data_IF_114893083177
#
_entry.id   IF_114893083177
#
_cell.length_a   1.000
_cell.length_b   1.000
_cell.length_c   1.000
_cell.angle_alpha   90.00
_cell.angle_beta   90.00
_cell.angle_gamma   90.00
#
_symmetry.space_group_name_H-M   'P 1'
#
loop_
_entity.id
_entity.type
_entity.pdbx_description
1 polymer ?
#
# COMPACT_ATOMS: atom_id res chain seq x y z
N UNK A 1 -10.54 -57.02 17.18
CA UNK A 1 -9.09 -56.90 18.29
C UNK A 1 -8.51 -56.15 17.63
N UNK A 2 -8.46 -55.02 17.80
CA UNK A 2 -7.34 -53.69 17.56
C UNK A 2 -7.71 -52.25 18.01
N UNK A 3 -7.72 -51.77 19.11
CA UNK A 3 -8.01 -50.29 19.43
C UNK A 3 -6.74 -49.20 18.58
N UNK A 4 -7.98 -47.87 17.82
CA UNK A 4 -6.93 -47.34 17.44
C UNK A 4 -6.94 -45.86 18.77
N UNK A 5 -6.50 -45.65 19.20
CA UNK A 5 -5.99 -44.28 19.80
C UNK A 5 -7.07 -43.03 19.61
N UNK A 6 -7.76 -42.63 20.29
CA UNK A 6 -8.10 -40.96 19.69
C UNK A 6 -7.28 -39.92 21.11
N UNK A 7 -6.39 -39.55 20.26
CA UNK A 7 -5.60 -38.44 20.82
C UNK A 7 -6.85 -36.97 21.27
N UNK A 8 -7.71 -36.51 22.61
CA UNK A 8 -8.25 -35.91 22.85
C UNK A 8 -7.76 -34.30 22.89
N UNK A 9 -7.91 -33.31 22.45
CA UNK A 9 -6.87 -31.95 22.36
C UNK A 9 -7.59 -31.48 23.53
N UNK A 10 -7.52 -31.52 24.65
CA UNK A 10 -8.19 -30.15 25.69
C UNK A 10 -8.64 -28.56 25.22
N UNK A 11 -9.31 -28.09 24.84
CA UNK A 11 -9.54 -26.87 24.78
C UNK A 11 -10.03 -26.43 26.46
N UNK A 12 -8.57 -25.65 26.79
CA UNK A 12 -9.07 -24.76 28.02
C UNK A 12 -9.99 -23.31 27.82
N UNK A 13 -11.37 -22.94 28.75
CA UNK A 13 -11.40 -22.09 28.39
C UNK A 13 -11.35 -20.68 28.52
N UNK A 14 -11.31 -19.83 28.17
CA UNK A 14 -10.99 -18.57 28.62
C UNK A 14 -12.29 -17.88 29.20
N UNK A 15 -11.59 -17.54 31.05
CA UNK A 15 -12.50 -16.63 31.83
C UNK A 15 -12.66 -15.77 31.17
N UNK A 16 -13.71 -14.77 31.13
CA UNK A 16 -13.94 -13.49 30.45
C UNK A 16 -14.42 -12.77 32.11
N UNK A 17 -13.41 -11.75 32.91
CA UNK A 17 -13.52 -11.04 33.79
C UNK A 17 -15.32 -9.79 33.59
N UNK A 18 -15.87 -10.52 34.26
CA UNK A 18 -17.70 -9.53 34.29
C UNK A 18 -17.14 -8.34 35.36
N UNK A 19 -17.08 -7.15 34.98
CA UNK A 19 -17.28 -5.95 35.90
C UNK A 19 -18.52 -5.65 36.01
N UNK A 20 -18.63 -6.08 37.74
CA UNK A 20 -19.78 -5.35 37.69
C UNK A 20 -20.15 -4.38 38.69
N UNK A 21 -21.26 -3.84 37.60
CA UNK A 21 -21.58 -2.00 37.78
C UNK A 21 -21.82 -1.80 39.68
N UNK A 22 -21.22 -1.23 39.98
CA UNK A 22 -21.41 -0.15 41.65
C UNK A 22 -22.42 0.50 41.51
N UNK A 23 -23.32 0.21 42.60
CA UNK A 23 -24.36 1.36 42.87
C UNK A 23 -24.18 2.45 43.63
N UNK A 24 -25.20 3.60 42.93
CA UNK A 24 -25.10 4.73 43.28
C UNK A 24 -25.30 4.90 44.53
N UNK A 25 -24.71 5.91 45.17
CA UNK A 25 -25.04 6.71 46.79
C UNK A 25 -25.37 7.86 46.30
N UNK A 26 -26.53 8.31 46.78
CA UNK A 26 -27.31 9.62 46.37
C UNK A 26 -26.62 10.37 48.10
N UNK A 27 -26.57 11.85 48.17
CA UNK A 27 -26.96 12.50 49.48
C UNK A 27 -25.71 13.13 49.92
N UNK A 28 -25.71 14.84 49.78
CA UNK A 28 -24.95 15.75 50.57
C UNK A 28 -24.64 15.96 52.27
N UNK A 29 -24.41 17.35 52.57
CA UNK A 29 -24.32 18.52 51.98
C UNK A 29 -23.40 19.14 52.66
N UNK A 30 -23.09 20.22 51.61
CA UNK A 30 -22.59 21.76 52.24
C UNK A 30 -21.94 22.01 53.16
N UNK A 31 -20.07 22.28 53.11
CA UNK A 31 -19.16 23.10 53.63
C UNK A 31 -18.52 24.16 53.40
N UNK A 32 -18.30 25.38 53.48
CA UNK A 32 -17.94 26.68 53.02
C UNK A 32 -16.00 26.28 52.96
N UNK A 33 -15.46 27.44 52.18
CA UNK A 33 -13.91 27.62 52.15
C UNK A 33 -13.04 28.04 53.15
N UNK A 34 -12.14 27.63 53.54
CA UNK A 34 -11.17 28.13 54.35
C UNK A 34 -9.62 28.27 53.19
N UNK A 35 -9.66 29.88 53.71
CA UNK A 35 -8.52 30.23 53.16
C UNK A 35 -7.26 29.51 53.97
N UNK A 36 -5.89 29.63 53.61
CA UNK A 36 -4.78 29.04 54.70
C UNK A 36 -3.37 29.03 53.77
N UNK A 37 -2.74 29.86 54.13
CA UNK A 37 -1.15 29.80 53.24
C UNK A 37 -0.65 29.43 54.67
N UNK A 38 0.68 28.37 53.81
CA UNK A 38 2.28 27.90 54.97
C UNK A 38 2.69 27.16 54.16
N UNK A 39 3.80 26.77 53.71
CA UNK A 39 5.10 26.56 54.14
C UNK A 39 5.22 25.02 53.70
N UNK A 40 6.28 24.77 53.14
CA UNK A 40 7.18 23.73 52.97
C UNK A 40 7.75 23.67 54.20
N UNK A 41 7.75 22.51 54.97
CA UNK A 41 8.94 21.83 54.88
C UNK A 41 9.48 20.20 54.79
N UNK A 42 10.77 19.55 54.23
CA UNK A 42 11.56 18.88 53.52
C UNK A 42 10.78 17.67 54.53
N UNK A 43 11.22 15.78 54.45
CA UNK A 43 11.52 15.15 54.59
C UNK A 43 11.28 14.13 53.64
N UNK A 44 12.69 13.38 53.31
CA UNK A 44 13.06 11.79 53.14
C UNK A 44 11.96 10.82 52.75
N UNK A 45 12.48 10.62 51.89
CA UNK A 45 12.04 8.97 51.47
C UNK A 45 13.44 8.99 50.51
N UNK A 46 14.61 8.21 50.31
CA UNK A 46 15.45 7.99 49.40
C UNK A 46 14.95 7.01 48.83
N UNK A 47 14.97 6.44 47.35
CA UNK A 47 15.21 5.10 46.97
C UNK A 47 16.00 5.41 45.61
N UNK A 48 17.08 4.44 45.42
CA UNK A 48 17.90 4.98 44.17
C UNK A 48 17.41 4.75 42.66
N UNK A 49 17.03 5.34 42.01
CA UNK A 49 16.79 5.37 40.49
C UNK A 49 17.90 3.80 39.70
N UNK A 50 17.73 2.99 39.49
CA UNK A 50 18.67 2.26 38.85
C UNK A 50 18.05 2.21 37.28
N UNK A 51 19.44 3.24 36.68
CA UNK A 51 19.48 3.13 35.51
C UNK A 51 19.75 1.73 34.68
N UNK A 52 18.27 0.85 34.10
CA UNK A 52 18.70 0.03 33.54
C UNK A 52 18.99 0.93 31.63
N UNK A 53 20.34 0.68 31.54
CA UNK A 53 20.32 0.49 30.24
C UNK A 53 20.54 -1.14 29.64
N UNK A 54 20.26 -1.17 27.99
CA UNK A 54 20.34 -2.04 27.66
C UNK A 54 21.25 -2.22 26.77
N UNK A 55 21.92 -3.30 27.01
CA UNK A 55 23.52 -3.51 26.08
C UNK A 55 23.35 -4.15 25.10
N UNK A 56 23.06 -4.02 24.10
CA UNK A 56 23.07 -5.23 22.62
C UNK A 56 24.08 -4.19 21.60
N UNK A 57 25.19 -4.03 22.32
CA UNK A 57 26.30 -3.87 20.91
C UNK A 57 27.01 -5.07 20.79
N UNK A 58 27.15 -5.91 19.56
CA UNK A 58 27.41 -6.39 18.13
C UNK A 58 27.22 -7.25 17.72
N UNK A 59 27.25 -7.25 16.58
CA UNK A 59 28.81 -7.20 15.82
C UNK A 59 27.90 -7.10 13.83
N UNK A 60 28.17 -6.28 13.19
CA UNK A 60 28.11 -6.30 11.79
C UNK A 60 29.51 -6.28 11.87
N UNK A 61 30.64 -6.63 10.70
CA UNK A 61 32.12 -6.50 10.48
C UNK A 61 31.75 -6.17 9.44
N UNK A 62 32.91 -5.20 9.15
CA UNK A 62 32.88 -4.14 7.78
C UNK A 62 33.16 -4.70 6.58
N UNK A 63 32.86 -5.00 5.66
CA UNK A 63 33.27 -4.85 4.36
C UNK A 63 33.17 -3.69 3.62
N UNK A 64 34.31 -2.85 3.81
CA UNK A 64 34.15 -1.44 2.78
C UNK A 64 35.44 -1.75 1.64
N UNK A 65 34.30 -1.89 0.40
CA UNK A 65 35.20 -2.34 -0.90
C UNK A 65 35.85 -0.63 -1.31
N UNK A 66 36.53 -0.43 -1.11
CA UNK A 66 37.00 0.51 -1.85
C UNK A 66 37.05 0.65 -3.47
N UNK A 67 36.46 1.42 -4.09
CA UNK A 67 36.35 1.84 -5.32
C UNK A 67 36.93 2.52 -4.93
N UNK A 68 38.25 2.66 -5.87
CA UNK A 68 39.51 3.49 -6.56
C UNK A 68 38.91 4.53 -7.43
N UNK A 69 39.08 5.68 -6.98
CA UNK A 69 38.70 6.90 -7.68
C UNK A 69 39.87 6.86 -8.61
N UNK A 70 39.59 6.72 -9.87
CA UNK A 70 39.75 7.64 -11.26
C UNK A 70 39.88 8.49 -11.71
N UNK A 71 41.51 9.30 -11.11
CA UNK A 71 41.54 10.43 -11.54
C UNK A 71 40.87 11.02 -13.39
N UNK A 72 40.45 11.94 -13.40
CA UNK A 72 39.69 12.77 -14.44
C UNK A 72 40.52 13.22 -15.55
N UNK A 73 42.04 12.92 -15.42
CA UNK A 73 42.79 13.28 -16.55
C UNK A 73 43.45 12.16 -17.48
N UNK A 74 42.61 10.88 -17.96
CA UNK A 74 43.14 10.20 -18.55
C UNK A 74 41.70 9.96 -19.95
N UNK A 75 41.07 10.78 -20.29
CA UNK A 75 40.42 10.72 -21.38
C UNK A 75 41.05 11.79 -22.06
N UNK A 76 42.16 10.80 -22.99
CA UNK A 76 42.65 11.37 -24.42
C UNK A 76 41.62 10.49 -25.41
N UNK A 77 40.85 11.14 -25.77
CA UNK A 77 40.11 11.51 -27.51
C UNK A 77 40.95 10.51 -28.45
N UNK A 78 40.54 9.16 -28.51
CA UNK A 78 41.16 8.79 -29.70
C UNK A 78 41.92 9.75 -31.11
N UNK A 79 42.64 10.35 -31.46
CA UNK A 79 42.37 11.16 -32.59
C UNK A 79 41.43 10.64 -33.96
N UNK A 80 40.90 11.02 -34.55
CA UNK A 80 39.42 11.29 -35.52
C UNK A 80 40.47 9.84 -36.71
N UNK A 81 40.13 9.23 -36.64
CA UNK A 81 40.16 7.80 -37.75
C UNK A 81 40.13 8.71 -39.37
N UNK A 82 40.72 8.45 -40.37
CA UNK A 82 40.48 9.06 -41.67
C UNK A 82 39.73 8.20 -41.84
N UNK A 83 38.55 8.80 -42.55
CA UNK A 83 37.43 8.37 -43.22
C UNK A 83 37.78 7.76 -44.20
N UNK A 84 38.93 6.45 -44.89
CA UNK A 84 38.89 5.91 -46.19
C UNK A 84 37.81 4.71 -46.77
N UNK A 85 36.64 5.18 -47.42
CA UNK A 85 36.60 4.12 -48.26
C UNK A 85 35.97 2.77 -47.72
N UNK A 86 35.25 2.94 -46.75
CA UNK A 86 34.86 0.99 -46.44
C UNK A 86 33.62 1.16 -46.67
N UNK A 87 32.60 1.37 -48.06
CA UNK A 87 31.66 1.36 -48.18
C UNK A 87 31.05 0.78 -49.16
N UNK A 88 31.97 0.01 -49.65
CA UNK A 88 31.38 -1.19 -50.82
C UNK A 88 31.95 -2.21 -50.31
N UNK A 89 32.67 -3.23 -48.86
CA UNK A 89 33.48 -4.06 -48.38
C UNK A 89 31.82 -4.73 -47.20
N UNK A 90 31.13 -3.34 -46.71
CA UNK A 90 30.50 -4.12 -45.79
C UNK A 90 28.93 -4.61 -45.94
N UNK A 91 28.96 -4.18 -47.12
CA UNK A 91 27.38 -4.89 -47.98
C UNK A 91 27.25 -6.40 -48.15
N UNK A 92 28.84 -6.96 -48.63
CA UNK A 92 28.77 -8.24 -48.70
C UNK A 92 28.99 -9.12 -47.68
N UNK A 93 29.47 -9.09 -46.50
CA UNK A 93 29.46 -9.40 -46.02
C UNK A 93 28.20 -9.66 -44.61
N UNK A 94 27.34 -8.76 -44.74
CA UNK A 94 25.77 -8.51 -44.21
C UNK A 94 25.10 -9.18 -44.69
N UNK A 95 25.37 -10.03 -46.61
CA UNK A 95 24.19 -10.75 -47.14
C UNK A 95 24.49 -11.63 -46.59
N UNK A 96 25.72 -12.29 -46.53
CA UNK A 96 26.38 -13.84 -46.28
C UNK A 96 26.10 -14.28 -44.90
N UNK A 97 25.78 -13.35 -43.80
CA UNK A 97 25.32 -13.90 -42.09
C UNK A 97 23.77 -13.92 -42.39
N UNK A 98 23.23 -13.82 -43.08
CA UNK A 98 21.35 -13.97 -42.94
C UNK A 98 20.56 -15.24 -42.93
N UNK A 99 21.89 -16.16 -43.19
CA UNK A 99 21.57 -17.52 -43.10
C UNK A 99 21.79 -18.46 -42.32
N UNK A 100 21.19 -18.14 -41.23
CA UNK A 100 21.21 -19.47 -39.68
C UNK A 100 20.41 -18.65 -38.47
N UNK A 101 19.45 -18.40 -38.67
CA UNK A 101 18.95 -18.01 -37.18
C UNK A 101 18.26 -19.51 -36.89
N UNK A 102 18.28 -19.90 -35.80
CA UNK A 102 17.66 -20.97 -35.37
C UNK A 102 16.30 -20.67 -35.63
N UNK A 103 15.23 -21.78 -36.44
CA UNK A 103 13.73 -21.75 -36.28
C UNK A 103 13.12 -21.35 -35.17
N UNK A 104 13.16 -19.85 -34.32
CA UNK A 104 12.21 -19.57 -33.35
C UNK A 104 11.26 -20.85 -33.42
N UNK A 105 11.81 -21.54 -32.29
CA UNK A 105 10.57 -22.72 -31.75
C UNK A 105 9.11 -21.65 -32.30
N UNK A 106 8.52 -22.21 -32.92
CA UNK A 106 6.71 -21.59 -33.18
C UNK A 106 6.00 -21.37 -32.05
N UNK A 107 5.99 -20.84 -31.14
CA UNK A 107 4.98 -20.61 -29.98
C UNK A 107 3.50 -20.81 -30.10
N UNK A 108 2.69 -21.29 -29.68
CA UNK A 108 1.15 -21.59 -29.85
C UNK A 108 0.53 -19.92 -29.10
N UNK A 109 -0.13 -19.38 -29.59
CA UNK A 109 -1.15 -18.55 -28.83
C UNK A 109 -2.51 -19.09 -28.45
N UNK A 110 -2.86 -18.36 -27.35
CA UNK A 110 -4.35 -19.01 -27.03
C UNK A 110 -4.96 -17.66 -26.59
N UNK A 111 -6.18 -16.53 -27.26
CA UNK A 111 -6.67 -15.31 -26.90
C UNK A 111 -8.03 -15.51 -26.63
N UNK A 112 -8.17 -14.76 -25.86
CA UNK A 112 -10.15 -14.52 -25.21
C UNK A 112 -9.98 -13.10 -24.97
N UNK A 113 -11.05 -12.18 -25.87
CA UNK A 113 -11.69 -11.37 -25.35
C UNK A 113 -13.06 -11.08 -24.57
N UNK A 114 -13.44 -10.59 -23.47
CA UNK A 114 -14.22 -10.57 -22.13
C UNK A 114 -14.88 -9.03 -21.99
N UNK A 115 -15.63 -9.45 -21.78
CA UNK A 115 -16.41 -7.45 -21.46
C UNK A 115 -15.47 -7.00 -20.67
N UNK A 116 -14.30 -7.61 -19.69
CA UNK A 116 -13.54 -6.96 -18.82
C UNK A 116 -12.53 -6.93 -19.05
N UNK A 117 -12.12 -7.20 -20.43
CA UNK A 117 -10.56 -6.91 -20.94
C UNK A 117 -10.33 -8.41 -22.10
N UNK A 118 -9.36 -8.20 -22.26
CA UNK A 118 -8.55 -8.96 -23.12
C UNK A 118 -7.36 -10.09 -22.46
N UNK A 119 -7.20 -11.21 -22.37
CA UNK A 119 -6.24 -12.41 -21.92
C UNK A 119 -5.35 -12.97 -23.09
N UNK A 120 -4.16 -12.86 -23.35
CA UNK A 120 -3.60 -13.55 -24.30
C UNK A 120 -2.59 -14.39 -23.42
N UNK A 121 -2.44 -15.38 -23.85
CA UNK A 121 -1.31 -16.72 -23.61
C UNK A 121 -0.60 -17.09 -24.58
N UNK A 122 0.87 -17.71 -24.37
CA UNK A 122 1.87 -17.49 -25.24
C UNK A 122 2.69 -18.42 -24.59
N UNK A 123 2.70 -20.35 -25.36
CA UNK A 123 3.03 -21.24 -24.93
C UNK A 123 3.73 -22.02 -25.93
N UNK A 124 5.01 -22.84 -25.57
CA UNK A 124 5.58 -23.72 -26.33
C UNK A 124 4.65 -24.74 -26.56
N UNK A 125 4.08 -25.28 -27.76
CA UNK A 125 3.31 -26.87 -28.20
C UNK A 125 4.25 -28.11 -28.20
N UNK A 126 5.03 -28.28 -26.90
CA UNK A 126 5.76 -29.52 -27.53
C UNK A 126 4.70 -31.03 -28.08
N UNK A 127 5.48 -31.58 -28.71
CA UNK A 127 4.34 -33.26 -28.85
C UNK A 127 4.67 -33.50 -27.57
N UNK A 128 3.05 -34.69 -27.61
CA UNK A 128 3.56 -35.18 -25.90
C UNK A 128 4.31 -36.67 -26.26
N UNK A 129 5.18 -37.12 -24.96
CA UNK A 129 5.84 -38.35 -24.74
C UNK A 129 5.14 -39.07 -23.83
N UNK A 130 5.39 -40.45 -23.77
CA UNK A 130 5.46 -40.80 -22.54
C UNK A 130 5.77 -41.00 -21.04
N UNK A 131 7.09 -40.35 -21.42
CA UNK A 131 8.30 -39.58 -20.65
C UNK A 131 7.78 -39.10 -19.58
N UNK A 132 6.66 -37.91 -20.40
CA UNK A 132 6.00 -36.93 -20.00
C UNK A 132 5.40 -37.25 -18.75
N UNK A 133 4.59 -38.39 -18.96
CA UNK A 133 3.31 -38.77 -17.82
C UNK A 133 4.49 -39.45 -16.77
N UNK A 134 5.57 -40.19 -17.01
CA UNK A 134 6.79 -40.51 -16.07
C UNK A 134 7.19 -38.85 -14.87
N UNK A 135 7.44 -38.25 -15.54
CA UNK A 135 7.65 -36.95 -15.21
C UNK A 135 6.80 -36.10 -14.29
N UNK A 136 5.75 -36.33 -15.07
CA UNK A 136 4.60 -35.84 -13.67
C UNK A 136 4.12 -36.59 -12.90
N UNK A 137 4.48 -37.44 -12.78
CA UNK A 137 4.22 -38.07 -11.60
C UNK A 137 5.45 -37.95 -10.49
N UNK A 138 6.50 -37.72 -10.66
CA UNK A 138 7.51 -37.38 -10.11
C UNK A 138 8.16 -35.88 -9.46
N UNK A 139 7.62 -35.35 -10.37
CA UNK A 139 7.83 -33.94 -9.86
C UNK A 139 6.38 -33.11 -9.03
N UNK A 140 6.18 -32.49 -8.07
CA UNK A 140 5.97 -30.92 -7.65
C UNK A 140 5.46 -29.83 -8.87
N UNK A 141 6.08 -29.94 -9.51
CA UNK A 141 5.93 -28.50 -10.53
C UNK A 141 6.34 -28.98 -12.16
N UNK A 142 5.26 -28.69 -12.83
CA UNK A 142 5.56 -28.87 -14.44
C UNK A 142 5.62 -27.55 -15.17
N UNK A 143 6.67 -27.25 -15.68
CA UNK A 143 6.35 -26.22 -16.53
C UNK A 143 5.19 -26.54 -17.54
N UNK A 144 4.70 -25.62 -17.96
CA UNK A 144 3.91 -25.21 -19.34
C UNK A 144 4.44 -25.00 -20.41
N UNK A 145 4.65 -25.68 -21.50
CA UNK A 145 5.58 -25.62 -22.62
C UNK A 145 7.15 -25.89 -22.62
N UNK A 146 7.69 -25.27 -24.16
CA UNK A 146 8.96 -25.84 -23.88
C UNK A 146 9.96 -24.98 -23.88
N UNK A 147 11.15 -25.05 -23.68
CA UNK A 147 12.35 -23.93 -23.35
C UNK A 147 11.91 -22.79 -22.31
N UNK A 148 11.05 -21.80 -22.71
CA UNK A 148 10.32 -20.84 -21.94
C UNK A 148 9.41 -21.10 -20.81
N UNK A 149 9.39 -20.49 -20.00
CA UNK A 149 7.73 -19.92 -19.34
C UNK A 149 6.66 -20.00 -20.30
N UNK A 150 5.62 -20.32 -19.84
CA UNK A 150 4.38 -19.65 -20.69
C UNK A 150 3.90 -18.64 -19.82
N UNK A 151 3.78 -17.59 -20.85
CA UNK A 151 3.75 -16.20 -20.55
C UNK A 151 1.84 -16.00 -20.59
N UNK A 152 1.75 -15.10 -19.78
CA UNK A 152 0.06 -14.67 -19.87
C UNK A 152 0.49 -13.05 -19.51
N UNK A 153 -0.56 -12.23 -20.39
CA UNK A 153 -0.53 -10.87 -20.71
C UNK A 153 -2.61 -10.75 -20.50
N UNK A 154 -2.49 -9.99 -19.07
CA UNK A 154 -3.97 -9.70 -18.69
C UNK A 154 -4.04 -7.80 -18.64
N UNK A 155 -4.87 -7.57 -19.77
CA UNK A 155 -5.45 -6.19 -19.66
C UNK A 155 -6.65 -6.29 -18.54
N UNK A 156 -7.60 -7.52 -18.25
CA UNK A 156 -8.42 -7.32 -16.68
C UNK A 156 -7.78 -7.73 -15.85
N UNK A 157 -8.47 -7.85 -14.79
CA UNK A 157 -8.06 -8.82 -13.41
C UNK A 157 -8.74 -10.00 -13.81
N UNK A 158 -8.36 -11.44 -12.71
CA UNK A 158 -8.70 -12.47 -12.91
C UNK A 158 -8.90 -12.46 -11.37
N UNK A 159 -10.16 -13.04 -10.94
CA UNK A 159 -10.26 -13.69 -9.89
C UNK A 159 -9.87 -15.02 -9.52
N UNK A 160 -9.06 -15.27 -8.15
CA UNK A 160 -8.62 -16.40 -7.82
C UNK A 160 -9.06 -17.03 -6.79
N UNK A 161 -8.88 -18.61 -6.12
CA UNK A 161 -8.91 -19.11 -4.82
C UNK A 161 -8.30 -18.01 -3.66
N UNK A 162 -7.02 -17.80 -4.06
CA UNK A 162 -5.78 -16.89 -3.57
C UNK A 162 -6.39 -15.41 -3.57
N UNK A 163 -7.09 -15.28 -4.18
CA UNK A 163 -7.40 -13.55 -4.45
C UNK A 163 -6.84 -13.37 -5.38
N UNK A 164 -7.59 -11.59 -5.82
CA UNK A 164 -7.35 -11.06 -7.33
C UNK A 164 -6.13 -10.85 -8.15
N UNK A 165 -5.78 -11.62 -9.10
CA UNK A 165 -4.34 -10.96 -9.67
C UNK A 165 -4.95 -9.80 -10.86
N UNK A 166 -4.19 -8.52 -10.67
CA UNK A 166 -4.28 -7.10 -11.12
C UNK A 166 -4.10 -7.78 -12.39
N UNK A 167 -4.56 -6.58 -13.70
CA UNK A 167 -3.84 -6.67 -15.19
C UNK A 167 -2.55 -6.49 -15.29
N UNK A 168 -1.61 -7.14 -16.11
CA UNK A 168 -0.12 -7.10 -16.34
C UNK A 168 0.03 -8.55 -16.86
N UNK A 169 1.67 -8.43 -16.95
CA UNK A 169 2.30 -9.49 -17.68
C UNK A 169 3.28 -10.83 -16.52
N UNK A 170 2.34 -12.15 -16.69
CA UNK A 170 2.44 -13.12 -15.36
C UNK A 170 3.17 -13.82 -16.65
N UNK A 171 3.69 -15.39 -15.71
CA UNK A 171 4.02 -16.72 -16.11
C UNK A 171 3.11 -17.59 -15.09
N UNK A 172 2.34 -18.43 -15.92
CA UNK A 172 2.21 -19.99 -15.86
C UNK A 172 2.67 -21.01 -15.48
N UNK A 173 2.64 -21.84 -14.44
CA UNK A 173 2.82 -22.85 -14.30
C UNK A 173 1.79 -23.83 -13.64
N UNK A 174 2.07 -25.44 -14.05
CA UNK A 174 1.06 -26.75 -12.97
C UNK A 174 1.70 -26.60 -11.35
N UNK A 175 1.01 -26.94 -10.44
CA UNK A 175 1.89 -27.44 -9.29
C UNK A 175 0.80 -28.87 -8.85
N UNK A 176 1.21 -29.67 -8.14
CA UNK A 176 0.82 -30.69 -7.81
C UNK A 176 0.75 -30.37 -6.34
N UNK A 177 -1.24 -30.37 -5.90
CA UNK A 177 -1.04 -30.41 -4.63
C UNK A 177 -1.51 -31.30 -4.04
N UNK A 178 -1.78 -31.67 -2.32
CA UNK A 178 -1.77 -32.70 -1.89
C UNK A 178 -2.69 -33.72 -2.26
N UNK A 179 -3.84 -33.76 -2.91
CA UNK A 179 -4.94 -34.67 -3.50
C UNK A 179 -4.21 -34.93 -4.93
N UNK A 180 -2.80 -34.47 -4.85
CA UNK A 180 -3.04 -34.93 -6.43
C UNK A 180 -3.45 -34.57 -7.80
N UNK A 181 -4.30 -33.49 -7.44
CA UNK A 181 -4.76 -33.16 -8.03
C UNK A 181 -3.71 -31.36 -8.62
N UNK A 182 -3.92 -31.33 -10.19
CA UNK A 182 -3.20 -29.78 -10.44
C UNK A 182 -3.75 -28.41 -10.07
N UNK A 183 -3.02 -27.90 -9.55
CA UNK A 183 -3.39 -26.62 -9.73
C UNK A 183 -2.44 -25.58 -10.67
N UNK A 184 -3.28 -24.82 -10.99
CA UNK A 184 -2.80 -24.00 -12.23
C UNK A 184 -2.07 -22.85 -11.19
N UNK A 185 -0.98 -22.75 -11.28
CA UNK A 185 -0.20 -21.34 -10.72
C UNK A 185 0.22 -20.41 -11.80
N UNK A 186 -0.53 -18.89 -11.40
CA UNK A 186 0.20 -17.69 -12.33
C UNK A 186 0.98 -16.62 -10.95
N UNK A 187 2.11 -16.39 -11.50
CA UNK A 187 3.03 -15.34 -10.99
C UNK A 187 4.25 -14.22 -11.83
N UNK A 188 4.19 -13.66 -10.96
CA UNK A 188 4.67 -12.48 -11.77
C UNK A 188 6.41 -12.99 -12.02
N UNK A 189 7.13 -11.94 -13.24
CA UNK A 189 8.37 -12.49 -13.41
C UNK A 189 8.81 -12.82 -14.28
N UNK A 190 9.73 -13.42 -14.99
CA UNK A 190 10.03 -13.65 -16.26
C UNK A 190 11.07 -15.22 -16.13
N UNK A 191 11.15 -16.00 -14.73
CA UNK A 191 11.69 -17.19 -15.35
C UNK A 191 10.51 -17.80 -14.93
N UNK A 192 11.51 -19.09 -14.50
CA UNK A 192 10.71 -20.50 -14.27
C UNK A 192 10.11 -20.26 -12.52
N UNK A 193 8.80 -21.21 -12.36
CA UNK A 193 8.42 -21.48 -10.96
C UNK A 193 9.30 -21.78 -10.00
N UNK A 194 9.42 -21.05 -8.58
CA UNK A 194 10.13 -21.34 -8.10
C UNK A 194 9.25 -21.82 -6.53
N UNK A 195 8.80 -22.58 -6.04
CA UNK A 195 8.76 -22.71 -4.37
C UNK A 195 9.29 -21.52 -3.39
N UNK A 196 8.04 -20.79 -2.82
CA UNK A 196 8.24 -20.00 -1.82
C UNK A 196 7.83 -18.29 -2.98
N UNK A 197 7.66 -18.28 -4.39
CA UNK A 197 7.63 -17.24 -5.08
C UNK A 197 6.10 -17.09 -4.62
N UNK A 198 5.58 -15.57 -4.68
CA UNK A 198 4.67 -14.91 -4.58
C UNK A 198 3.61 -15.47 -5.69
N UNK A 199 2.53 -15.93 -5.43
CA UNK A 199 1.70 -16.72 -6.81
C UNK A 199 0.10 -16.50 -6.70
N UNK A 200 -0.57 -17.08 -7.56
CA UNK A 200 -2.30 -17.07 -7.11
C UNK A 200 -2.16 -18.26 -7.96
N UNK A 201 -2.62 -19.35 -7.00
CA UNK A 201 -3.70 -20.51 -7.40
C UNK A 201 -5.11 -20.73 -8.14
N UNK A 202 -5.02 -21.21 -9.32
CA UNK A 202 -6.54 -21.78 -9.55
C UNK A 202 -6.89 -23.11 -9.54
N UNK A 203 -7.75 -23.55 -8.58
CA UNK A 203 -7.97 -25.30 -8.35
C UNK A 203 -8.61 -25.41 -9.77
N UNK A 204 -8.46 -26.94 -10.20
CA UNK A 204 -9.40 -27.04 -11.19
C UNK A 204 -10.62 -27.23 -11.49
N UNK A 205 -11.97 -27.18 -11.52
CA UNK A 205 -12.77 -27.17 -11.62
C UNK A 205 -13.34 -29.08 -12.24
N UNK A 206 -12.86 -29.29 -13.26
CA UNK A 206 -13.00 -30.69 -14.01
C UNK A 206 -11.84 -31.23 -14.46
N UNK A 207 -11.61 -32.31 -14.05
CA UNK A 207 -10.76 -32.94 -14.99
C UNK A 207 -11.57 -33.74 -16.14
N UNK A 208 -11.22 -33.51 -17.87
CA UNK A 208 -11.93 -33.83 -18.77
C UNK A 208 -11.30 -35.59 -19.85
N UNK A 209 -12.20 -36.34 -20.08
CA UNK A 209 -11.28 -37.17 -20.63
C UNK A 209 -11.26 -36.64 -22.28
N UNK A 210 -9.81 -36.38 -22.66
CA UNK A 210 -9.80 -35.81 -24.07
C UNK A 210 -9.04 -36.77 -25.15
N UNK A 211 -9.97 -37.32 -26.51
CA UNK A 211 -9.02 -37.31 -27.24
C UNK A 211 -7.64 -37.16 -27.29
N UNK A 212 -6.88 -38.22 -27.30
CA UNK A 212 -5.33 -37.84 -27.05
C UNK A 212 -4.84 -36.57 -27.67
N UNK A 213 -4.29 -35.87 -27.09
CA UNK A 213 -3.81 -34.54 -27.98
C UNK A 213 -2.12 -34.69 -28.09
N UNK A 214 -1.92 -34.68 -29.47
CA UNK A 214 -0.25 -35.21 -29.64
C UNK A 214 0.34 -33.90 -29.37
N UNK A 215 0.15 -32.82 -28.93
CA UNK A 215 0.69 -31.80 -28.69
C UNK A 215 0.22 -30.96 -27.80
N UNK A 216 0.61 -30.35 -26.64
CA UNK A 216 0.09 -29.73 -25.63
C UNK A 216 -0.52 -28.32 -26.26
N UNK A 217 -1.69 -28.33 -25.98
CA UNK A 217 -2.69 -27.34 -26.59
C UNK A 217 -3.65 -26.51 -25.39
N UNK A 218 -3.29 -24.85 -25.32
CA UNK A 218 -4.15 -24.05 -23.87
C UNK A 218 -5.05 -23.69 -24.88
N UNK A 219 -6.65 -23.72 -24.46
CA UNK A 219 -7.76 -23.29 -25.09
C UNK A 219 -8.39 -22.27 -23.62
N UNK A 220 -9.19 -20.83 -24.61
CA UNK A 220 -9.62 -20.48 -23.44
C UNK A 220 -11.30 -20.56 -24.14
N UNK A 221 -12.34 -21.41 -23.33
CA UNK A 221 -13.30 -21.38 -23.63
C UNK A 221 -14.69 -20.66 -22.64
N UNK A 222 -15.11 -20.04 -23.18
CA UNK A 222 -16.26 -18.91 -22.55
C UNK A 222 -15.27 -18.48 -21.40
N UNK A 223 -15.69 -19.27 -19.91
CA UNK A 223 -14.34 -18.79 -18.94
C UNK A 223 -14.14 -19.65 -18.09
N UNK A 224 -13.62 -20.56 -19.17
CA UNK A 224 -12.84 -21.46 -18.40
C UNK A 224 -11.82 -21.50 -19.44
N UNK A 225 -10.21 -21.80 -18.71
CA UNK A 225 -9.31 -22.12 -19.38
C UNK A 225 -8.99 -23.96 -19.12
N UNK A 226 -8.91 -24.58 -20.45
CA UNK A 226 -8.58 -25.54 -21.09
C UNK A 226 -7.14 -25.89 -21.29
N UNK A 227 -6.14 -26.33 -20.04
CA UNK A 227 -4.93 -27.31 -20.83
C UNK A 227 -5.07 -28.58 -21.19
N UNK A 228 -4.79 -29.21 -22.48
CA UNK A 228 -4.63 -30.42 -22.89
C UNK A 228 -3.17 -30.48 -22.88
N UNK A 229 -3.08 -31.90 -22.41
CA UNK A 229 -1.70 -32.70 -22.57
C UNK A 229 -2.11 -33.49 -22.34
N UNK A 230 -1.47 -34.92 -23.36
CA UNK A 230 -1.38 -36.21 -23.88
C UNK A 230 -3.22 -36.68 -23.43
N UNK A 231 -3.59 -37.50 -22.91
CA UNK A 231 -4.67 -38.07 -22.59
C UNK A 231 -5.89 -37.18 -21.79
N UNK A 232 -5.13 -36.45 -21.43
CA UNK A 232 -5.83 -35.69 -20.30
C UNK A 232 -6.34 -34.05 -20.54
N UNK A 233 -7.41 -33.65 -20.19
CA UNK A 233 -7.47 -32.04 -20.29
C UNK A 233 -7.75 -31.78 -18.30
N UNK A 234 -7.68 -30.57 -18.21
CA UNK A 234 -7.95 -29.79 -17.22
C UNK A 234 -8.52 -28.85 -17.13
N UNK A 235 -9.57 -28.40 -16.72
CA UNK A 235 -10.79 -26.93 -17.01
C UNK A 235 -10.42 -26.55 -15.40
N UNK A 236 -9.93 -25.11 -15.57
CA UNK A 236 -9.91 -23.91 -14.42
C UNK A 236 -10.62 -22.99 -14.83
N UNK A 237 -11.79 -22.75 -13.69
CA UNK A 237 -12.25 -21.52 -13.38
C UNK A 237 -11.63 -20.11 -14.01
N UNK A 238 -12.28 -19.14 -15.02
CA UNK A 238 -11.42 -18.19 -15.11
C UNK A 238 -12.29 -16.81 -15.41
N UNK A 239 -12.16 -16.47 -14.23
CA UNK A 239 -13.34 -15.32 -14.01
C UNK A 239 -12.28 -13.74 -13.81
N UNK A 240 -12.79 -13.41 -15.44
CA UNK A 240 -12.12 -11.88 -15.45
C UNK A 240 -13.01 -11.30 -14.50
N UNK A 241 -12.29 -10.07 -13.81
CA UNK A 241 -12.95 -8.95 -13.38
C UNK A 241 -11.98 -7.80 -13.84
N UNK A 242 -13.32 -7.04 -13.78
CA UNK A 242 -13.20 -5.24 -14.72
C UNK A 242 -12.56 -4.75 -13.55
N UNK A 243 -10.91 -4.50 -14.43
CA UNK A 243 -9.87 -3.89 -13.77
C UNK A 243 -10.02 -2.27 -14.28
N UNK A 244 -10.43 -1.39 -13.44
CA UNK A 244 -10.31 0.08 -14.05
C UNK A 244 -9.15 0.68 -14.20
N UNK A 245 -8.91 1.40 -15.03
CA UNK A 245 -7.33 1.92 -15.61
C UNK A 245 -6.66 2.38 -14.26
N UNK A 246 -5.45 2.15 -14.56
CA UNK A 246 -4.38 2.49 -13.24
C UNK A 246 -4.51 3.84 -12.96
N UNK A 247 -5.19 4.37 -12.23
CA UNK A 247 -5.31 5.83 -11.71
C UNK A 247 -3.66 6.32 -11.36
N UNK A 248 -2.82 6.86 -11.96
CA UNK A 248 -1.71 7.38 -11.40
C UNK A 248 -1.93 8.65 -10.20
N UNK A 249 -2.20 7.66 -9.70
CA UNK A 249 -1.80 9.24 -8.17
C UNK A 249 -1.04 9.70 -7.87
N UNK A 250 -0.44 10.50 -7.42
CA UNK A 250 0.69 10.78 -6.86
C UNK A 250 0.82 10.51 -5.21
N UNK A 251 -0.02 9.83 -4.91
CA UNK A 251 -0.41 8.99 -3.41
C UNK A 251 0.13 8.02 -3.49
N UNK A 252 0.74 7.33 -4.53
CA UNK A 252 1.19 5.99 -4.94
C UNK A 252 2.93 6.23 -4.58
N UNK A 253 3.02 7.48 -4.69
CA UNK A 253 4.51 8.05 -4.63
C UNK A 253 4.35 8.80 -2.66
N UNK A 254 3.76 8.61 -2.08
CA UNK A 254 3.50 9.54 -0.57
C UNK A 254 3.51 8.65 0.02
N UNK A 255 4.08 7.99 1.27
CA UNK A 255 3.64 7.05 2.54
C UNK A 255 2.87 7.69 3.04
N UNK A 256 1.22 7.37 2.87
CA UNK A 256 0.13 7.56 3.93
C UNK A 256 -0.22 6.62 5.03
N UNK A 257 -0.26 7.54 6.21
CA UNK A 257 -0.62 6.40 7.51
C UNK A 257 -2.00 6.57 7.93
N UNK A 258 -2.82 6.62 7.84
CA UNK A 258 -4.04 6.36 8.54
C UNK A 258 -4.29 5.63 9.80
N UNK A 259 -4.28 6.30 10.93
CA UNK A 259 -4.67 6.01 12.21
C UNK A 259 -6.22 6.16 12.63
N UNK A 260 -7.41 5.01 12.58
CA UNK A 260 -8.40 5.46 13.01
C UNK A 260 -8.85 4.53 14.14
N UNK A 261 -9.27 5.29 15.52
CA UNK A 261 -9.83 4.66 16.46
C UNK A 261 -11.22 4.16 15.88
N UNK A 262 -11.30 2.90 17.18
CA UNK A 262 -12.14 1.89 17.27
C UNK A 262 -13.56 2.96 17.24
N UNK A 263 -14.32 3.20 17.14
CA UNK A 263 -15.93 3.94 17.40
C UNK A 263 -16.32 2.70 18.28
N UNK A 264 -17.45 3.15 19.44
CA UNK A 264 -18.05 1.67 19.98
C UNK A 264 -19.49 1.62 19.24
N UNK A 265 -19.89 0.69 18.85
CA UNK A 265 -21.26 1.08 18.26
C UNK A 265 -22.62 1.24 18.95
N UNK A 266 -23.08 3.07 18.67
CA UNK A 266 -23.67 3.73 19.69
C UNK A 266 -25.00 3.59 18.61
N UNK A 267 -26.14 3.24 19.56
CA UNK A 267 -27.75 3.68 18.56
C UNK A 267 -27.94 5.06 18.42
N UNK A 268 -27.01 6.09 19.50
CA UNK A 268 -27.26 7.71 18.99
C UNK A 268 -26.21 8.07 17.80
N UNK A 269 -26.88 9.12 16.96
CA UNK A 269 -26.25 9.52 16.22
C UNK A 269 -24.61 10.39 16.69
N UNK A 270 -23.55 10.43 16.00
CA UNK A 270 -22.63 11.54 15.80
C UNK A 270 -22.78 12.40 16.17
N UNK A 271 -21.94 13.59 16.47
CA UNK A 271 -22.11 15.11 15.72
C UNK A 271 -20.49 15.24 15.78
N UNK A 272 -19.68 15.84 14.96
CA UNK A 272 -18.46 16.28 14.83
C UNK A 272 -17.62 15.52 15.82
N UNK A 273 -17.45 14.02 16.11
CA UNK A 273 -16.83 13.15 16.71
C UNK A 273 -15.40 13.20 16.34
N UNK A 274 -14.50 13.16 17.21
CA UNK A 274 -12.69 12.96 16.40
C UNK A 274 -12.94 11.59 16.59
N UNK A 275 -12.57 10.43 14.87
CA UNK A 275 -12.59 9.46 14.80
C UNK A 275 -11.04 9.03 15.08
N UNK A 276 -10.04 10.11 14.85
CA UNK A 276 -8.78 9.86 14.71
C UNK A 276 -7.72 10.59 13.76
N UNK A 277 -6.87 10.18 12.68
CA UNK A 277 -5.87 11.01 11.92
C UNK A 277 -5.35 10.52 10.84
N UNK A 278 -5.43 11.52 9.85
CA UNK A 278 -4.95 11.27 8.84
C UNK A 278 -2.83 11.70 8.55
N UNK A 279 -1.94 11.07 8.60
CA UNK A 279 -0.59 11.87 8.13
C UNK A 279 -0.06 10.99 6.87
N UNK A 280 0.46 12.44 5.89
CA UNK A 280 1.15 12.31 5.16
C UNK A 280 2.24 13.07 4.50
N UNK A 281 3.34 11.69 4.38
CA UNK A 281 4.89 12.55 4.55
C UNK A 281 5.07 13.19 3.28
N UNK A 282 5.42 14.10 2.60
CA UNK A 282 5.99 14.52 1.68
C UNK A 282 7.28 13.82 1.33
N UNK A 283 7.66 12.93 0.48
CA UNK A 283 8.82 12.26 0.05
C UNK A 283 9.75 13.66 -0.63
N UNK A 284 11.10 13.27 -0.57
CA UNK A 284 12.19 14.31 -1.18
C UNK A 284 12.66 15.07 -0.85
N UNK A 285 12.38 15.17 0.90
CA UNK A 285 12.86 16.22 1.37
C UNK A 285 13.19 15.76 2.81
N UNK A 286 13.96 15.64 3.38
CA UNK A 286 15.35 15.12 5.06
C UNK A 286 14.24 16.26 5.94
N UNK A 287 13.14 17.20 5.47
CA UNK A 287 12.79 18.06 6.59
C UNK A 287 11.39 18.57 6.03
N UNK A 288 10.89 17.64 5.01
CA UNK A 288 9.91 17.87 4.84
C UNK A 288 8.47 17.83 5.78
N UNK A 289 7.91 19.04 5.87
CA UNK A 289 6.78 18.85 7.25
C UNK A 289 5.98 17.99 6.43
N UNK A 290 5.65 17.00 7.59
CA UNK A 290 4.29 15.83 7.39
C UNK A 290 2.73 17.11 7.70
N UNK A 291 1.68 16.67 6.74
CA UNK A 291 0.33 17.21 6.93
C UNK A 291 -0.10 16.00 7.40
N UNK A 292 -1.00 16.70 8.84
CA UNK A 292 -2.32 16.00 9.59
C UNK A 292 -3.15 16.90 9.77
N UNK A 293 -4.19 15.87 9.06
CA UNK A 293 -5.59 16.10 9.03
C UNK A 293 -6.17 15.41 10.32
N UNK A 294 -7.04 15.28 11.15
CA UNK A 294 -7.66 15.05 11.91
C UNK A 294 -9.64 14.94 11.46
N UNK A 295 -9.55 13.44 11.57
CA UNK A 295 -10.55 12.72 11.11
C UNK A 295 -12.15 13.02 12.13
N UNK A 296 -12.85 13.68 11.14
CA UNK A 296 -14.24 14.27 12.42
C UNK A 296 -15.96 13.13 11.62
N UNK A 297 -16.20 12.51 12.45
CA UNK A 297 -17.51 12.03 11.74
C UNK A 297 -18.76 12.79 12.14
N UNK A 298 -19.38 12.96 11.44
CA UNK A 298 -20.99 13.33 11.67
C UNK A 298 -21.92 12.23 10.78
N UNK A 299 -22.62 11.60 11.70
CA UNK A 299 -23.87 10.35 11.51
C UNK A 299 -25.24 10.52 12.30
N UNK A 300 -26.26 10.79 11.30
CA UNK A 300 -27.48 10.63 11.83
C UNK A 300 -28.12 9.87 10.76
N UNK A 301 -29.43 10.18 11.11
CA UNK A 301 -30.54 9.46 10.49
C UNK A 301 -30.69 9.58 9.08
N UNK A 302 -30.17 10.75 8.49
CA UNK A 302 -30.33 11.39 6.97
C UNK A 302 -28.82 10.94 6.58
N UNK A 303 -28.09 10.62 7.10
CA UNK A 303 -26.54 10.07 6.22
C UNK A 303 -25.40 10.09 7.36
N UNK A 304 -24.28 10.30 6.44
CA UNK A 304 -22.86 10.04 7.24
C UNK A 304 -21.70 11.19 6.46
N UNK A 305 -21.45 11.58 7.35
CA UNK A 305 -20.21 12.74 6.93
C UNK A 305 -19.00 12.53 7.49
N UNK A 306 -17.53 12.49 6.64
CA UNK A 306 -16.77 12.40 7.19
C UNK A 306 -15.76 13.41 7.36
N UNK A 307 -15.47 14.34 7.84
CA UNK A 307 -14.96 15.86 7.51
C UNK A 307 -13.25 15.24 8.11
N UNK A 308 -12.22 15.89 7.17
CA UNK A 308 -10.53 16.48 7.54
C UNK A 308 -10.61 17.95 7.63
N UNK A 309 -10.09 17.52 9.06
CA UNK A 309 -9.42 19.22 9.33
C UNK A 309 -7.95 19.26 9.39
N UNK A 310 -7.51 20.08 8.70
CA UNK A 310 -6.04 20.37 8.93
C UNK A 310 -5.86 21.02 9.71
N UNK A 311 -4.96 20.77 10.95
CA UNK A 311 -4.97 21.00 11.89
C UNK A 311 -4.15 22.42 12.00
N UNK A 312 -3.01 21.71 11.32
CA UNK A 312 -2.25 23.17 11.02
C UNK A 312 -2.11 24.29 10.08
N UNK A 313 -3.38 23.90 9.29
CA UNK A 313 -3.77 25.46 8.74
C UNK A 313 -4.78 26.16 9.71
N UNK A 314 -5.45 25.82 10.56
CA UNK A 314 -5.97 26.64 11.84
C UNK A 314 -4.64 26.94 12.15
N UNK A 315 -3.91 26.52 13.06
CA UNK A 315 -2.72 26.92 14.02
C UNK A 315 -1.82 28.31 13.21
N UNK A 316 -1.66 27.99 12.00
CA UNK A 316 -1.17 29.12 11.41
C UNK A 316 -1.53 30.54 11.32
N UNK A 317 -3.21 30.33 11.05
CA UNK A 317 -3.67 31.76 11.05
C UNK A 317 -3.75 32.19 12.72
N UNK A 318 -4.09 31.88 13.42
CA UNK A 318 -3.58 32.12 15.03
C UNK A 318 -1.83 32.36 15.18
N UNK A 319 -1.07 31.50 14.85
CA UNK A 319 0.28 32.06 14.76
C UNK A 319 0.83 33.54 14.15
N UNK A 320 0.47 33.31 12.94
CA UNK A 320 0.84 34.73 12.43
C UNK A 320 -0.05 35.93 12.93
N UNK A 321 -1.18 36.00 13.43
CA UNK A 321 -2.04 36.86 14.27
C UNK A 321 -1.05 37.34 15.82
N UNK A 322 -0.51 36.40 16.46
CA UNK A 322 0.11 36.40 17.75
C UNK A 322 1.61 36.72 17.47
N UNK A 323 1.88 36.72 16.13
CA UNK A 323 3.33 37.69 15.93
C UNK A 323 3.13 39.29 15.51
N UNK A 324 2.11 39.39 14.77
CA UNK A 324 1.87 40.61 14.37
C UNK A 324 1.20 41.66 15.46
N UNK A 325 0.29 41.22 16.52
CA UNK A 325 0.21 41.80 17.84
C UNK A 325 1.24 41.78 18.41
N UNK A 326 2.29 41.28 18.88
CA UNK A 326 3.64 41.35 19.64
C UNK A 326 4.84 42.27 18.48
N UNK A 327 4.65 42.33 17.58
CA UNK A 327 5.50 43.14 16.75
C UNK A 327 4.52 44.60 16.72
N UNK A 328 3.43 44.51 16.98
CA UNK A 328 2.64 45.88 16.86
C UNK A 328 2.69 46.95 18.66
N UNK A 329 3.35 45.55 19.48
CA UNK A 329 3.24 46.16 21.03
C UNK A 329 4.62 46.41 21.17
N UNK A 330 5.37 45.65 20.51
CA UNK A 330 7.12 46.54 20.74
C UNK A 330 7.33 47.26 19.91
N UNK A 331 6.97 47.84 18.79
CA UNK A 331 7.06 49.20 17.45
C UNK A 331 6.45 50.02 18.92
N UNK A 332 5.35 49.91 18.99
CA UNK A 332 4.65 51.07 20.53
C UNK A 332 5.95 51.22 21.24
N UNK A 333 6.93 50.62 21.97
CA UNK A 333 8.11 50.90 22.42
C UNK A 333 9.02 51.62 22.20
N UNK A 334 9.36 51.80 21.16
CA UNK A 334 10.26 51.99 19.93
C UNK A 334 10.30 53.41 20.03
N UNK A 335 9.21 54.08 20.04
CA UNK A 335 9.39 55.88 20.68
C UNK A 335 10.29 56.06 21.85
N UNK A 336 10.21 55.85 22.62
CA UNK A 336 9.95 55.80 23.96
C UNK A 336 11.72 55.18 24.18
N UNK A 337 12.39 54.85 24.05
CA UNK A 337 13.79 53.90 24.05
C UNK A 337 14.91 54.60 24.15
N UNK A 338 15.84 55.20 24.37
CA UNK A 338 17.04 54.86 24.63
C UNK A 338 18.21 53.89 23.20
N UNK A 339 18.74 54.86 22.38
CA UNK A 339 19.59 54.52 21.29
C UNK A 339 19.94 52.38 21.42
N UNK A 340 20.21 52.27 22.77
CA UNK A 340 20.76 50.96 22.66
C UNK A 340 19.19 49.94 22.93
N UNK A 341 18.50 50.74 23.53
CA UNK A 341 17.22 50.06 23.62
C UNK A 341 16.47 49.75 22.26
N UNK A 342 16.54 50.72 21.34
CA UNK A 342 16.14 50.95 20.03
C UNK A 342 16.97 50.03 19.24
N UNK A 343 18.15 49.80 19.21
CA UNK A 343 18.77 48.99 18.57
C UNK A 343 18.28 47.46 18.95
N UNK A 344 18.20 47.01 20.22
CA UNK A 344 17.38 45.72 20.69
C UNK A 344 16.20 45.38 20.00
N UNK A 345 14.97 46.49 20.16
CA UNK A 345 13.74 46.55 20.00
C UNK A 345 13.88 46.21 18.09
N UNK A 346 14.45 46.72 17.42
CA UNK A 346 14.84 46.82 15.63
C UNK A 346 15.09 45.17 15.86
N UNK A 347 16.69 44.99 16.33
CA UNK A 347 16.86 43.16 16.22
C UNK A 347 16.04 42.18 16.20
N UNK A 348 14.40 42.35 18.01
CA UNK A 348 13.75 41.61 17.71
C UNK A 348 12.63 41.36 16.66
N UNK A 349 12.56 42.79 16.02
CA UNK A 349 11.34 43.11 15.02
C UNK A 349 12.10 42.61 13.84
N UNK A 350 13.39 42.58 13.56
CA UNK A 350 13.47 42.13 12.33
C UNK A 350 13.34 40.26 12.34
N UNK A 351 13.63 39.89 13.41
CA UNK A 351 13.72 37.87 13.84
C UNK A 351 12.06 38.05 13.57
N UNK A 352 10.98 38.79 14.13
CA UNK A 352 9.49 38.39 14.04
C UNK A 352 9.55 38.56 12.59
N UNK A 353 9.87 39.64 11.83
CA UNK A 353 9.30 39.31 10.60
C UNK A 353 10.00 38.74 9.82
N UNK A 354 10.95 37.51 10.02
CA UNK A 354 11.39 36.48 9.28
C UNK A 354 10.81 35.28 9.75
N UNK A 355 10.20 35.19 11.00
CA UNK A 355 9.29 33.86 11.25
C UNK A 355 7.80 34.39 10.62
N UNK A 356 7.21 35.75 10.46
CA UNK A 356 6.48 36.17 9.89
C UNK A 356 6.17 34.99 8.33
N UNK A 357 7.54 36.08 8.01
CA UNK A 357 7.34 35.39 6.70
C UNK A 357 7.64 33.82 5.97
N UNK A 358 7.95 33.07 7.16
CA UNK A 358 8.56 31.34 7.55
C UNK A 358 6.92 31.14 7.32
N UNK A 359 6.25 31.75 8.50
CA UNK A 359 4.80 31.39 8.32
C UNK A 359 3.79 31.41 7.31
N UNK A 360 4.11 32.69 6.48
CA UNK A 360 3.32 32.78 5.40
C UNK A 360 3.80 31.86 4.23
N UNK A 361 5.03 31.82 3.74
CA UNK A 361 5.68 31.03 3.14
C UNK A 361 4.86 29.36 3.30
N UNK A 362 4.96 29.16 4.27
CA UNK A 362 4.32 27.52 4.87
C UNK A 362 2.60 28.03 4.73
N UNK A 363 1.90 28.82 5.02
CA UNK A 363 0.45 28.66 4.61
C UNK A 363 0.20 29.33 3.43
N UNK A 364 1.08 29.61 2.26
CA UNK A 364 1.31 29.46 0.95
C UNK A 364 1.44 28.17 0.35
N UNK A 365 2.28 27.23 0.95
CA UNK A 365 2.41 25.94 0.64
C UNK A 365 1.28 25.01 1.20
N UNK A 366 0.19 25.33 2.44
CA UNK A 366 -0.44 24.89 2.95
C UNK A 366 -1.83 24.89 2.23
N UNK A 367 -2.24 26.22 1.56
CA UNK A 367 -3.26 26.80 1.15
C UNK A 367 -3.80 25.85 -0.10
N UNK A 368 -3.00 24.90 -0.79
CA UNK A 368 -3.63 24.20 -1.69
C UNK A 368 -3.87 22.81 -1.17
N UNK A 369 -3.78 22.99 0.41
CA UNK A 369 -4.69 21.25 1.15
C UNK A 369 -6.49 22.73 1.48
N UNK A 370 -7.08 21.95 1.72
CA UNK A 370 -8.27 23.01 2.43
C UNK A 370 -8.27 22.70 3.63
N UNK A 371 -8.58 23.73 4.20
CA UNK A 371 -8.51 24.17 5.83
C UNK A 371 -9.73 22.52 6.31
N UNK A 372 -10.94 22.73 5.61
CA UNK A 372 -11.50 21.33 5.98
C UNK A 372 -12.27 20.67 4.55
N UNK A 373 -12.16 19.66 4.15
CA UNK A 373 -12.99 18.84 3.56
C UNK A 373 -13.70 17.84 4.16
N UNK A 374 -14.86 17.56 3.05
CA UNK A 374 -16.07 16.51 3.79
C UNK A 374 -15.76 15.61 2.50
N UNK A 375 -16.32 14.33 3.01
CA UNK A 375 -16.30 13.23 2.30
C UNK A 375 -17.82 12.61 2.46
N UNK A 376 -19.38 12.90 1.67
CA UNK A 376 -20.33 12.61 2.15
C UNK A 376 -19.95 10.60 2.08
N UNK A 377 -20.85 9.94 3.42
CA UNK A 377 -20.68 8.46 3.06
C UNK A 377 -22.70 8.21 2.67
N UNK A 378 -22.72 6.96 1.96
CA UNK A 378 -23.34 5.78 2.04
C UNK A 378 -23.95 5.23 3.68
N UNK A 379 -25.45 5.19 3.91
CA UNK A 379 -25.77 4.15 4.83
C UNK A 379 -26.23 2.96 4.40
N UNK A 380 -25.84 2.09 5.11
CA UNK A 380 -26.49 1.19 4.82
C UNK A 380 -26.78 0.05 5.92
N UNK A 381 -27.60 -0.76 6.08
CA UNK A 381 -28.01 -1.90 7.20
C UNK A 381 -27.09 -2.72 7.45
N UNK A 382 -26.69 -2.93 8.81
CA UNK A 382 -25.89 -3.80 8.94
C UNK A 382 -26.04 -5.46 9.25
N UNK A 383 -25.53 -5.93 8.03
CA UNK A 383 -25.64 -7.61 8.18
C UNK A 383 -25.43 -8.60 9.13
N UNK A 384 -23.86 -8.24 10.08
CA UNK A 384 -23.46 -8.36 10.91
C UNK A 384 -22.91 -7.31 12.41
N UNK A 385 -23.19 -7.59 13.67
CA UNK A 385 -22.67 -6.76 14.44
C UNK A 385 -21.34 -6.35 14.68
N UNK A 386 -20.18 -6.83 14.07
CA UNK A 386 -18.58 -6.80 14.22
C UNK A 386 -18.47 -5.73 14.23
N UNK A 387 -17.68 -4.68 14.71
CA UNK A 387 -16.92 -3.49 14.16
C UNK A 387 -16.18 -3.80 12.86
N UNK A 388 -16.10 -3.67 12.10
CA UNK A 388 -15.15 -4.04 10.95
C UNK A 388 -14.83 -2.68 10.43
N UNK A 389 -13.34 -1.82 10.92
CA UNK A 389 -12.78 -1.25 9.81
C UNK A 389 -12.19 -1.45 8.82
N UNK A 390 -12.83 -1.99 7.53
CA UNK A 390 -12.43 -2.78 6.19
C UNK A 390 -11.80 -1.42 5.46
N UNK A 391 -10.81 -1.51 5.31
CA UNK A 391 -10.01 -0.78 4.01
C UNK A 391 -10.08 -1.74 3.05
N UNK A 392 -10.72 -1.25 2.14
CA UNK A 392 -10.41 -1.84 0.75
C UNK A 392 -9.96 -1.14 0.16
N UNK A 393 -8.61 -2.05 0.23
CA UNK A 393 -7.21 -1.51 -0.62
C UNK A 393 -7.72 -2.01 -1.90
N UNK A 394 -7.15 -1.05 -2.66
CA UNK A 394 -7.71 -0.46 -4.35
C UNK A 394 -9.21 -0.49 -4.85
N UNK A 395 -9.95 0.01 -4.36
CA UNK A 395 -11.08 1.07 -5.29
C UNK A 395 -10.16 1.45 -6.15
N UNK A 396 -11.12 1.55 -7.42
CA UNK A 396 -10.85 1.89 -9.19
C UNK A 396 -10.66 3.01 -9.28
N UNK A 397 -10.58 4.31 -8.21
CA UNK A 397 -10.16 5.55 -8.40
C UNK A 397 -9.09 5.79 -7.47
N UNK A 398 -8.20 4.75 -6.82
CA UNK A 398 -6.87 5.06 -5.99
C UNK A 398 -7.93 5.21 -4.54
N UNK A 399 -9.39 5.58 -4.52
CA UNK A 399 -9.89 5.74 -3.20
C UNK A 399 -10.24 4.24 -1.99
N UNK A 400 -10.31 5.42 -0.75
CA UNK A 400 -10.08 4.70 0.50
C UNK A 400 -11.66 4.55 0.79
N UNK A 401 -12.39 3.07 1.02
CA UNK A 401 -12.95 2.64 1.64
C UNK A 401 -12.84 3.07 3.03
N UNK A 402 -13.55 4.00 3.39
CA UNK A 402 -13.92 4.07 4.91
C UNK A 402 -14.87 3.61 5.15
N UNK A 403 -15.10 2.41 6.33
CA UNK A 403 -16.39 1.73 6.42
C UNK A 403 -15.74 1.58 8.51
N UNK A 404 -17.33 2.72 8.63
CA UNK A 404 -17.38 2.40 9.88
C UNK A 404 -19.00 1.77 10.51
N UNK A 405 -19.01 1.05 11.56
CA UNK A 405 -19.93 0.09 12.09
C UNK A 405 -21.00 0.63 13.17
N UNK A 406 -21.70 1.14 13.47
CA UNK A 406 -22.24 2.14 13.76
C UNK A 406 -23.79 1.56 14.37
N UNK A 407 -23.99 0.85 15.31
CA UNK A 407 -25.44 0.06 16.06
C UNK A 407 -25.79 -0.43 14.72
N UNK A 408 -26.50 -0.50 14.14
CA UNK A 408 -27.20 -1.55 13.15
C UNK A 408 -27.76 -0.98 11.81
N UNK A 409 -26.06 -0.30 11.30
CA UNK A 409 -25.84 0.22 10.48
C UNK A 409 -24.06 0.53 10.49
N UNK A 410 -24.32 0.58 9.13
CA UNK A 410 -23.01 0.76 8.09
C UNK A 410 -22.95 2.44 7.39
N UNK A 411 -22.01 2.78 7.49
CA UNK A 411 -21.16 4.37 6.90
C UNK A 411 -19.99 3.89 6.21
N UNK A 412 -20.66 3.79 4.92
CA UNK A 412 -18.99 3.52 3.98
C UNK A 412 -19.19 5.23 3.38
N UNK A 413 -17.70 5.47 3.58
CA UNK A 413 -17.12 6.76 2.82
C UNK A 413 -16.44 6.26 1.54
N UNK A 414 -16.73 6.92 0.59
CA UNK A 414 -15.62 6.54 -0.61
C UNK A 414 -14.74 7.86 -0.54
N UNK A 415 -13.47 7.53 -0.03
CA UNK A 415 -12.38 8.74 0.31
C UNK A 415 -11.46 8.63 -0.79
N UNK A 416 -12.06 9.94 -2.01
CA UNK A 416 -10.49 9.64 -3.08
C UNK A 416 -9.88 10.58 -2.77
N UNK A 417 -8.48 9.89 -2.71
CA UNK A 417 -7.36 10.54 -2.30
C UNK A 417 -7.10 11.96 -3.83
N UNK A 418 -8.26 11.98 -5.05
CA UNK A 418 -7.80 12.81 -5.80
C UNK A 418 -8.34 14.41 -5.26
N UNK A 419 -8.96 14.36 -4.65
CA UNK A 419 -9.20 15.63 -3.91
C UNK A 419 -8.29 16.34 -2.82
N UNK A 420 -7.10 15.75 -2.65
CA UNK A 420 -6.63 16.14 -1.41
C UNK A 420 -4.90 15.98 -2.62
N UNK A 421 -4.93 16.27 -4.15
CA UNK A 421 -3.81 16.23 -5.11
C UNK A 421 -3.77 18.08 -5.11
N UNK A 422 -2.58 18.09 -5.23
CA UNK A 422 -1.80 19.35 -5.81
C UNK A 422 -2.23 19.52 -7.27
N UNK A 423 -2.14 20.63 -7.40
CA UNK A 423 -2.81 20.59 -9.00
C UNK A 423 -1.07 20.97 -9.37
N UNK A 424 -1.07 20.19 -10.65
CA UNK A 424 0.19 19.87 -11.44
C UNK A 424 0.47 21.36 -11.91
N UNK A 425 1.74 21.65 -11.45
CA UNK A 425 2.29 22.98 -12.39
C UNK A 425 2.52 22.70 -13.59
N UNK A 426 1.75 23.39 -14.34
CA UNK A 426 1.86 23.09 -16.05
C UNK A 426 3.43 24.02 -16.53
N UNK A 427 4.19 22.82 -17.01
CA UNK A 427 5.47 23.07 -16.87
C UNK A 427 5.68 23.77 -18.55
#
# INVERSE_FOLDING_TARGET
MARADRAQVCCAPLRWFSLDPSPAADGGPNLQPARGFGAHPYSDSGLPVLFARPEWARRCDGWYVCVPHIPAELRQNPPPKPRSEMKKSLVIALVLCGLALPAAAQRAKAEATFDEGKVSISYGAPNWKEEFAKAMESTDTWRLGNNDPTSVELTCGLQTDDGAIPAGAYRMAMQKSEKKKWDLVVYPGSGHFRAGMKCWRIHPAAELEAKSADKLAIRIEKKSLIVHFGPKAIAYPFQPIKMHEKVETDFAMYPVKISVMAIPASDKGFDNTYVGTAVCTIRGRELAPSITWDLHLTMNAQGAKLAFVNTRAKGLAQEKAGIERTMKRVKGRLEGANDKGKKRITDFLAGKEKELAQLKATEQMFSRFKANQSVTGKLADRETPASTLHFDHERPQGSIVLTFGCGGKNAAFDVNPQEFRMPRRRR
#
